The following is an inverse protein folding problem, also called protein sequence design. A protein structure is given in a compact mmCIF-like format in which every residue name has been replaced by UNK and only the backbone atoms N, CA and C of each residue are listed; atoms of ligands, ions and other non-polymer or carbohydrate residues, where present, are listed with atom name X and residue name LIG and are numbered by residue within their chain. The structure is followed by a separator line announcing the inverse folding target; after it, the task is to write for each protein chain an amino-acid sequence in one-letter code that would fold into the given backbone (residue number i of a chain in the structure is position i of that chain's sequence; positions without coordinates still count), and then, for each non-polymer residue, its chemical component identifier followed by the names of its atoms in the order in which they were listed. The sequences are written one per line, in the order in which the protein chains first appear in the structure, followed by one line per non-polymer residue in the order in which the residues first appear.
data_IF_644841945891
#
_entry.id   IF_644841945891
#
_cell.length_a   1.000
_cell.length_b   1.000
_cell.length_c   1.000
_cell.angle_alpha   90.00
_cell.angle_beta   90.00
_cell.angle_gamma   90.00
#
_symmetry.space_group_name_H-M   'P 1'
#
loop_
_entity.id
_entity.type
_entity.pdbx_description
1 polymer ?
#
# COMPACT_ATOMS: atom_id res chain seq x y z
N UNK A 1 -4.93 9.71 5.68
CA UNK A 1 -3.81 10.55 5.63
C UNK A 1 -3.95 11.94 5.81
N UNK A 2 -4.71 12.75 4.76
CA UNK A 2 -4.77 14.56 4.90
C UNK A 2 -4.97 15.03 6.24
N UNK A 3 -6.52 14.21 6.76
CA UNK A 3 -6.83 14.72 8.10
C UNK A 3 -6.04 14.40 9.30
N UNK A 4 -5.25 13.49 9.30
CA UNK A 4 -3.94 13.21 10.09
C UNK A 4 -2.78 13.84 10.12
N UNK A 5 -2.32 14.45 8.82
CA UNK A 5 -1.12 14.99 8.28
C UNK A 5 -1.67 16.69 8.84
N UNK A 6 -3.10 17.06 8.98
CA UNK A 6 -2.85 18.06 9.28
C UNK A 6 -3.28 18.26 10.95
N UNK A 7 -3.70 17.56 11.29
CA UNK A 7 -3.67 17.75 12.70
C UNK A 7 -2.40 17.44 13.63
N UNK A 8 -0.99 16.48 12.95
CA UNK A 8 0.18 16.66 13.13
C UNK A 8 0.74 17.64 13.11
N UNK A 9 0.24 18.33 12.05
CA UNK A 9 0.73 19.81 11.20
C UNK A 9 0.79 21.21 12.55
N UNK A 10 -0.80 20.52 12.82
CA UNK A 10 -1.98 21.96 13.72
C UNK A 10 -0.98 21.62 15.09
N UNK A 11 -0.88 20.57 15.83
CA UNK A 11 -0.35 20.44 16.92
C UNK A 11 0.56 21.06 18.13
N UNK A 12 0.66 21.75 18.60
CA UNK A 12 1.50 22.32 19.46
C UNK A 12 2.92 21.11 19.93
N UNK A 13 2.36 20.02 20.21
CA UNK A 13 2.97 19.20 20.76
C UNK A 13 3.40 18.13 20.07
N UNK A 14 4.83 18.00 19.71
CA UNK A 14 5.44 16.65 19.00
C UNK A 14 5.35 15.25 19.34
N UNK A 15 4.49 14.94 20.34
CA UNK A 15 4.06 13.97 20.57
C UNK A 15 2.83 13.77 19.49
N UNK A 16 2.02 14.13 19.02
CA UNK A 16 1.51 13.67 18.13
C UNK A 16 1.74 13.62 16.63
N UNK A 17 3.11 13.84 16.36
CA UNK A 17 3.56 13.23 14.85
C UNK A 17 4.08 11.70 14.87
N UNK A 18 3.86 10.88 16.24
CA UNK A 18 3.76 9.53 16.62
C UNK A 18 2.60 8.68 16.06
N UNK A 19 0.87 9.81 15.59
CA UNK A 19 0.03 9.40 15.03
C UNK A 19 0.12 9.03 13.38
N UNK A 20 1.20 9.17 12.87
CA UNK A 20 1.34 9.66 11.58
C UNK A 20 1.78 7.83 11.47
N UNK A 21 3.02 7.08 12.05
CA UNK A 21 3.68 6.04 11.61
C UNK A 21 2.01 4.90 11.62
N UNK A 22 1.44 4.39 12.78
CA UNK A 22 0.72 3.62 13.35
C UNK A 22 -0.66 4.12 11.91
N UNK A 23 -0.84 4.94 12.11
CA UNK A 23 -2.38 5.18 10.94
C UNK A 23 -1.89 4.83 9.56
N UNK A 24 -0.54 5.60 9.27
CA UNK A 24 0.05 4.48 7.55
C UNK A 24 0.44 3.17 7.68
N UNK A 25 0.65 2.48 8.45
CA UNK A 25 0.51 1.57 8.73
C UNK A 25 -0.57 0.69 8.50
N UNK A 26 -1.36 1.18 9.06
CA UNK A 26 -2.95 -0.16 8.98
C UNK A 26 -3.78 0.36 7.77
N UNK A 27 -3.35 1.60 7.03
CA UNK A 27 -3.66 1.99 6.00
C UNK A 27 -3.24 1.26 4.95
N UNK A 28 -1.80 1.14 5.17
CA UNK A 28 -0.93 0.68 4.02
C UNK A 28 -0.90 -0.80 3.96
N UNK A 29 -1.29 -1.67 5.17
CA UNK A 29 -1.13 -3.03 5.24
C UNK A 29 -2.54 -3.32 4.45
N UNK A 30 -3.91 -2.74 5.02
CA UNK A 30 -5.02 -2.39 4.09
C UNK A 30 -4.90 -2.41 2.99
N UNK A 31 -4.71 -1.51 2.44
CA UNK A 31 -4.20 -1.56 0.85
C UNK A 31 -3.42 -2.79 0.48
N UNK A 32 -2.40 -2.98 1.27
CA UNK A 32 -1.53 -4.09 0.29
C UNK A 32 -2.63 -5.44 0.54
N UNK A 33 -3.17 -5.79 1.16
CA UNK A 33 -3.78 -7.01 1.76
C UNK A 33 -4.81 -7.02 0.30
N UNK A 34 -5.62 -5.88 0.32
CA UNK A 34 -7.06 -5.50 -0.73
C UNK A 34 -6.24 -5.72 -2.09
N UNK A 35 -5.01 -5.05 -2.72
CA UNK A 35 -4.49 -5.42 -3.69
C UNK A 35 -4.28 -6.94 -4.11
N UNK A 36 -3.46 -7.32 -2.92
CA UNK A 36 -3.59 -9.29 -3.39
C UNK A 36 -4.36 -9.64 -3.46
N UNK A 37 -6.14 -9.45 -2.95
CA UNK A 37 -7.06 -10.02 -3.07
C UNK A 37 -7.94 -10.03 -4.31
N UNK A 38 -7.74 -8.83 -4.72
CA UNK A 38 -8.04 -8.41 -6.15
C UNK A 38 -7.20 -9.06 -7.57
N UNK A 39 -5.90 -8.96 -7.24
CA UNK A 39 -5.02 -9.84 -8.18
C UNK A 39 -5.35 -11.34 -7.87
N UNK A 40 -6.01 -12.30 -6.60
CA UNK A 40 -6.01 -13.04 -6.79
C UNK A 40 -7.53 -13.71 -7.30
N UNK A 41 -8.65 -12.49 -6.84
CA UNK A 41 -9.81 -12.98 -8.17
C UNK A 41 -9.49 -12.79 -9.19
N UNK A 42 -8.24 -12.25 -10.08
CA UNK A 42 -8.43 -11.90 -11.48
C UNK A 42 -7.65 -12.89 -11.84
N UNK A 43 -6.40 -13.84 -11.08
CA UNK A 43 -6.64 -15.08 -11.19
C UNK A 43 -7.41 -16.04 -11.40
N UNK A 44 -8.11 -16.00 -10.38
CA UNK A 44 -9.02 -16.73 -10.25
C UNK A 44 -9.98 -16.87 -11.68
N UNK A 45 -10.65 -15.79 -12.03
CA UNK A 45 -11.49 -15.52 -13.18
C UNK A 45 -10.92 -16.13 -14.17
N UNK A 46 -9.53 -15.78 -14.34
CA UNK A 46 -9.12 -16.29 -15.57
C UNK A 46 -8.44 -17.67 -15.61
N UNK A 47 -7.67 -18.54 -15.11
CA UNK A 47 -7.28 -19.50 -14.98
C UNK A 47 -9.02 -20.89 -14.76
N UNK A 48 -9.38 -20.46 -13.62
CA UNK A 48 -10.45 -21.25 -13.49
C UNK A 48 -11.61 -20.98 -14.38
N UNK A 49 -12.56 -19.75 -13.84
CA UNK A 49 -14.10 -19.46 -13.68
C UNK A 49 -14.08 -19.28 -15.24
N UNK A 50 -13.29 -18.75 -15.79
CA UNK A 50 -13.69 -18.61 -17.99
C UNK A 50 -13.49 -19.76 -18.27
N UNK A 51 -12.57 -20.60 -18.27
CA UNK A 51 -12.50 -22.08 -18.90
C UNK A 51 -13.33 -22.93 -18.67
N UNK A 52 -13.87 -22.71 -17.49
CA UNK A 52 -15.16 -23.78 -17.09
C UNK A 52 -16.65 -23.03 -17.21
N UNK A 53 -16.86 -21.40 -17.58
CA UNK A 53 -17.73 -20.97 -18.46
C UNK A 53 -17.86 -21.63 -19.78
N UNK A 54 -17.07 -21.18 -20.38
CA UNK A 54 -16.59 -21.50 -22.16
C UNK A 54 -17.14 -22.57 -22.22
N UNK A 55 -16.80 -23.86 -21.19
CA UNK A 55 -17.27 -25.09 -21.42
C UNK A 55 -18.29 -25.59 -21.50
N UNK A 56 -19.18 -24.62 -20.28
CA UNK A 56 -20.63 -24.87 -20.36
C UNK A 56 -21.75 -23.98 -21.28
N UNK A 57 -21.01 -23.07 -21.68
CA UNK A 57 -21.81 -22.40 -22.68
C UNK A 57 -21.27 -22.28 -24.32
N UNK A 58 -20.60 -23.16 -24.57
CA UNK A 58 -19.85 -23.35 -26.04
C UNK A 58 -19.39 -22.48 -26.72
N UNK A 59 -19.11 -20.87 -25.84
CA UNK A 59 -19.11 -19.59 -26.49
C UNK A 59 -17.59 -19.52 -25.36
N UNK A 60 -16.96 -18.68 -26.10
CA UNK A 60 -15.28 -18.05 -26.16
C UNK A 60 -15.49 -17.07 -24.79
N UNK A 61 -14.68 -17.07 -23.87
CA UNK A 61 -14.51 -16.32 -22.63
C UNK A 61 -15.02 -14.84 -22.93
N UNK A 62 -15.53 -14.29 -24.06
CA UNK A 62 -15.85 -12.76 -23.96
C UNK A 62 -16.66 -12.35 -22.94
N UNK A 63 -17.31 -13.11 -22.10
CA UNK A 63 -18.08 -13.04 -21.09
C UNK A 63 -17.15 -11.97 -19.58
N UNK A 64 -16.04 -12.46 -19.85
CA UNK A 64 -15.02 -11.63 -18.93
C UNK A 64 -13.86 -10.20 -20.23
N UNK A 65 -14.53 -10.10 -20.85
CA UNK A 65 -13.71 -9.25 -21.79
C UNK A 65 -13.45 -7.93 -21.35
N UNK A 66 -13.46 -7.32 -20.16
CA UNK A 66 -13.58 -6.35 -19.53
C UNK A 66 -12.33 -6.74 -18.24
N UNK A 67 -11.93 -7.89 -18.33
CA UNK A 67 -10.22 -8.32 -17.53
C UNK A 67 -9.45 -8.49 -18.38
N UNK A 68 -9.77 -8.88 -19.46
CA UNK A 68 -8.64 -8.58 -20.83
C UNK A 68 -8.30 -7.39 -21.40
N UNK A 69 -9.49 -6.86 -21.25
CA UNK A 69 -9.31 -5.26 -22.24
C UNK A 69 -8.24 -4.39 -21.17
N UNK A 70 -8.77 -4.52 -20.22
CA UNK A 70 -7.40 -3.41 -19.20
C UNK A 70 -5.91 -4.53 -19.06
N UNK A 71 -5.85 -5.58 -19.25
CA UNK A 71 -4.29 -5.89 -19.84
C UNK A 71 -3.83 -5.47 -20.92
N UNK A 72 -4.38 -5.13 -22.28
CA UNK A 72 -4.14 -4.78 -23.57
C UNK A 72 -2.97 -3.58 -23.31
N UNK A 73 -3.19 -3.02 -22.18
CA UNK A 73 -3.19 -1.38 -21.92
C UNK A 73 -1.46 -1.48 -21.92
N UNK A 74 -0.43 -0.89 -23.24
CA UNK A 74 1.01 -0.79 -22.95
C UNK A 74 1.53 0.46 -21.81
N UNK A 75 0.46 1.10 -21.32
CA UNK A 75 0.75 1.91 -20.46
C UNK A 75 1.29 1.46 -18.86
N UNK A 76 0.45 -0.08 -18.68
CA UNK A 76 0.06 -0.79 -17.19
C UNK A 76 1.72 -1.18 -16.46
N UNK A 77 2.63 -1.38 -17.21
CA UNK A 77 4.04 -1.12 -15.98
C UNK A 77 4.05 -0.17 -15.55
N UNK A 78 3.88 1.42 -16.46
CA UNK A 78 4.56 2.64 -16.18
C UNK A 78 3.56 2.91 -14.70
N UNK A 79 1.94 2.56 -14.84
CA UNK A 79 1.32 3.03 -13.72
C UNK A 79 1.51 1.80 -12.62
N UNK A 80 1.82 0.68 -12.78
CA UNK A 80 2.76 -0.14 -11.21
C UNK A 80 3.96 0.52 -10.83
N UNK A 81 4.58 1.10 -11.77
CA UNK A 81 5.89 2.19 -11.10
C UNK A 81 5.35 3.26 -10.42
N UNK A 82 4.46 4.13 -11.35
CA UNK A 82 3.54 5.02 -10.36
C UNK A 82 2.61 4.75 -9.37
N UNK A 83 2.32 3.61 -9.34
CA UNK A 83 1.10 3.25 -7.95
C UNK A 83 2.60 2.51 -6.73
N UNK A 84 3.19 2.14 -6.92
CA UNK A 84 4.79 1.78 -6.38
C UNK A 84 5.12 2.75 -5.77
N UNK A 85 5.57 3.92 -7.13
CA UNK A 85 6.05 5.26 -5.94
C UNK A 85 5.20 5.81 -5.10
N UNK A 86 4.03 6.01 -5.58
CA UNK A 86 3.10 6.71 -4.42
C UNK A 86 2.85 5.78 -3.45
N UNK A 87 2.13 4.58 -3.39
CA UNK A 87 2.80 4.26 -1.89
C UNK A 87 3.51 4.03 -0.96
N UNK A 88 4.30 3.93 -1.53
CA UNK A 88 6.14 3.99 -0.48
C UNK A 88 6.14 5.57 -0.29
N UNK A 89 5.60 6.30 -1.12
CA UNK A 89 5.54 7.79 -0.44
C UNK A 89 4.64 8.15 0.52
N UNK A 90 3.25 7.75 0.45
CA UNK A 90 2.54 7.95 1.57
C UNK A 90 2.58 7.19 2.56
N UNK A 91 3.05 5.86 2.65
CA UNK A 91 2.61 4.94 3.58
C UNK A 91 3.95 4.78 4.25
N UNK A 92 5.43 5.34 3.63
CA UNK A 92 6.58 4.53 4.23
C UNK A 92 7.48 6.64 4.44
N UNK A 93 7.59 6.74 3.52
CA UNK A 93 8.09 8.37 3.46
C UNK A 93 7.59 9.23 4.30
N UNK A 94 6.43 9.70 4.11
CA UNK A 94 5.61 10.63 4.92
C UNK A 94 5.70 10.16 6.47
N UNK A 95 5.69 9.47 6.57
CA UNK A 95 5.55 8.58 8.20
C UNK A 95 6.64 8.64 8.59
N UNK A 96 8.02 8.16 7.74
CA UNK A 96 9.72 8.19 8.31
C UNK A 96 9.92 9.68 8.66
N UNK A 97 9.22 10.92 7.64
CA UNK A 97 9.48 12.39 7.64
C UNK A 97 9.16 12.40 9.52
N UNK A 98 7.95 12.10 9.33
CA UNK A 98 7.80 12.56 10.86
C UNK A 98 8.16 12.19 12.24
N UNK A 99 8.70 10.60 12.08
CA UNK A 99 9.28 10.14 12.55
C UNK A 99 11.07 10.96 13.08
N UNK A 100 11.46 11.30 11.99
CA UNK A 100 12.88 12.20 12.06
C UNK A 100 12.55 13.47 12.21
N UNK A 101 11.26 13.88 12.17
CA UNK A 101 11.02 15.49 12.91
C UNK A 101 11.00 15.36 14.39
N UNK A 102 10.27 14.39 15.06
CA UNK A 102 10.18 13.06 16.08
C UNK A 102 11.35 13.85 16.89
N UNK A 103 12.52 12.80 16.65
CA UNK A 103 13.59 12.81 17.19
C UNK A 103 14.78 14.34 17.14
N UNK A 104 14.06 15.26 16.24
CA UNK A 104 14.99 16.70 16.44
C UNK A 104 14.24 17.26 17.44
N UNK A 105 12.88 16.95 18.15
CA UNK A 105 12.64 17.49 18.87
C UNK A 105 11.89 17.40 20.41
N UNK A 106 12.23 15.59 20.17
CA UNK A 106 12.19 14.76 22.05
C UNK A 106 13.41 14.93 22.36
N UNK A 107 12.42 15.71 23.55
CA UNK A 107 13.94 15.20 24.92
C UNK A 107 14.46 14.31 25.04
N UNK A 108 14.44 13.55 26.44
CA UNK A 108 15.91 12.81 27.12
C UNK A 108 14.59 11.42 27.50
N UNK A 109 13.25 11.53 27.33
CA UNK A 109 11.57 10.61 27.47
C UNK A 109 12.10 9.52 26.99
N UNK A 110 12.49 8.32 27.73
CA UNK A 110 13.18 7.53 26.71
C UNK A 110 11.69 5.95 26.11
N UNK A 111 10.47 6.24 26.53
CA UNK A 111 9.48 5.58 25.57
C UNK A 111 8.63 6.00 24.52
N UNK A 112 8.87 7.04 24.66
CA UNK A 112 8.21 7.58 22.94
C UNK A 112 9.59 7.30 22.23
N UNK A 113 10.89 7.32 22.46
CA UNK A 113 11.95 6.95 21.88
C UNK A 113 11.46 5.40 21.64
N UNK A 114 11.51 4.78 21.95
CA UNK A 114 11.05 3.33 22.13
C UNK A 114 9.84 2.84 20.78
N UNK A 115 8.90 3.70 21.37
CA UNK A 115 8.37 3.76 20.52
C UNK A 115 8.68 3.81 19.24
N UNK A 116 8.76 5.03 18.77
CA UNK A 116 9.37 5.74 17.29
C UNK A 116 10.01 4.56 16.56
N UNK A 117 11.10 4.13 17.04
CA UNK A 117 12.06 2.77 16.84
C UNK A 117 11.39 1.80 16.10
N UNK A 118 10.24 1.39 17.04
CA UNK A 118 9.24 0.24 16.92
C UNK A 118 8.62 0.42 15.66
N UNK A 119 7.96 1.49 15.64
CA UNK A 119 7.40 2.31 14.29
C UNK A 119 8.10 2.43 13.36
N UNK A 120 9.38 2.49 13.38
CA UNK A 120 10.10 2.36 12.02
C UNK A 120 10.58 1.32 11.53
N UNK A 121 10.58 0.26 12.67
CA UNK A 121 10.76 -1.59 12.00
C UNK A 121 9.42 -1.57 11.41
N UNK A 122 8.83 -1.67 11.36
CA UNK A 122 7.52 -1.78 11.39
C UNK A 122 7.39 -0.79 10.20
N UNK A 123 7.25 0.24 9.87
CA UNK A 123 7.26 0.80 8.21
C UNK A 123 8.46 0.09 7.26
N UNK A 124 9.29 -0.25 7.69
CA UNK A 124 10.31 -0.83 7.24
C UNK A 124 9.65 -2.19 6.19
N UNK A 125 9.41 -3.02 7.47
CA UNK A 125 8.44 -4.30 6.92
C UNK A 125 7.53 -3.75 5.95
N UNK A 126 6.70 -3.03 5.94
CA UNK A 126 5.29 -2.57 5.30
C UNK A 126 6.18 -2.63 3.41
N UNK A 127 6.94 -1.29 3.51
CA UNK A 127 7.68 -1.37 2.69
C UNK A 127 8.40 -1.94 1.83
N UNK A 128 8.70 -2.87 2.69
CA UNK A 128 9.32 -4.30 1.71
C UNK A 128 7.95 -5.09 1.15
N UNK A 129 7.27 -5.47 1.81
CA UNK A 129 5.82 -6.26 1.68
C UNK A 129 5.41 -5.20 0.14
N UNK A 130 4.94 -4.15 0.69
CA UNK A 130 4.68 -2.60 -0.87
C UNK A 130 5.69 -3.48 -1.92
N UNK A 131 6.85 -3.15 -2.37
CA UNK A 131 8.07 -3.82 -3.01
C UNK A 131 7.52 -5.32 -3.48
N UNK A 132 7.66 -6.34 -2.65
CA UNK A 132 7.24 -7.61 -3.05
C UNK A 132 6.26 -7.95 -3.86
N UNK A 133 4.97 -7.03 -3.18
CA UNK A 133 3.85 -7.52 -3.85
C UNK A 133 3.34 -6.43 -5.69
N UNK A 134 4.60 -5.14 -5.57
CA UNK A 134 4.10 -4.36 -6.51
C UNK A 134 3.44 -5.12 -8.19
N UNK A 135 3.86 -6.46 -8.14
CA UNK A 135 3.56 -7.52 -8.84
C UNK A 135 4.19 -6.24 -10.68
N UNK A 136 5.71 -6.06 -10.21
CA UNK A 136 6.37 -5.35 -11.77
C UNK A 136 6.72 -6.26 -12.60
N UNK A 137 6.64 -7.97 -12.21
CA UNK A 137 7.67 -8.86 -13.46
C UNK A 137 5.89 -9.44 -14.17
N UNK A 138 5.91 -9.82 -15.29
CA UNK A 138 4.72 -9.98 -15.98
C UNK A 138 4.45 -10.99 -15.97
#
# INVERSE_FOLDING_TARGET
MAAVIATTASADDCAFLLLLPPVSLILGWTYLVNDEKISAIGRYVRADLGPRLSALTGEDPQAFGWETAHRSDRRRVTRKYGQLMIDLLTFCLIPASALCAFWFSVGDEPLPVLISVAELAALLALGVQIVLYADLQH
#
